data_IF_868349745192
#
_entry.id   IF_868349745192
#
_cell.length_a   1.000
_cell.length_b   1.000
_cell.length_c   1.000
_cell.angle_alpha   90.00
_cell.angle_beta   90.00
_cell.angle_gamma   90.00
#
_symmetry.space_group_name_H-M   'P 1'
#
loop_
_entity.id
_entity.type
_entity.pdbx_description
1 polymer ?
#
# COMPACT_ATOMS: atom_id res chain seq x y z
N UNK A 1 -9.43 -7.41 -8.13
CA UNK A 1 -8.30 -8.04 -6.90
C UNK A 1 -9.09 -7.16 -5.88
N UNK A 2 -9.17 -6.17 -5.57
CA UNK A 2 -10.15 -4.72 -4.78
C UNK A 2 -11.57 -5.85 -4.10
N UNK A 3 -12.55 -5.89 -5.31
CA UNK A 3 -14.03 -6.45 -4.99
C UNK A 3 -13.42 -7.78 -4.55
N UNK A 4 -12.92 -8.44 -4.91
CA UNK A 4 -12.88 -10.15 -4.61
C UNK A 4 -12.28 -10.22 -2.84
N UNK A 5 -11.62 -9.31 -2.88
CA UNK A 5 -11.20 -9.14 -1.84
C UNK A 5 -11.90 -8.52 -0.38
N UNK A 6 -12.73 -7.47 -0.51
CA UNK A 6 -13.84 -6.77 0.32
C UNK A 6 -15.17 -7.75 0.03
N UNK A 7 -15.31 -9.28 -0.93
CA UNK A 7 -16.43 -10.25 -1.21
C UNK A 7 -15.75 -11.42 -0.36
N UNK A 8 -14.66 -11.16 0.35
CA UNK A 8 -13.61 -12.54 0.91
C UNK A 8 -13.96 -13.75 0.14
N UNK A 9 -13.55 -13.39 -1.28
CA UNK A 9 -13.36 -14.68 -1.84
C UNK A 9 -12.27 -15.28 -1.49
N UNK A 10 -12.27 -16.21 -1.55
CA UNK A 10 -10.86 -17.38 -0.77
C UNK A 10 -10.19 -17.37 -1.87
N UNK A 11 -10.14 -17.56 -3.11
CA UNK A 11 -8.90 -17.72 -4.35
C UNK A 11 -8.98 -16.64 -5.19
N UNK A 12 -7.81 -16.31 -5.58
CA UNK A 12 -7.63 -15.38 -6.75
C UNK A 12 -6.36 -15.95 -7.14
N UNK A 13 -6.89 -16.31 -8.63
CA UNK A 13 -5.35 -17.08 -9.29
C UNK A 13 -4.96 -16.37 -10.70
N UNK A 14 -5.86 -15.14 -11.05
CA UNK A 14 -5.04 -14.58 -12.28
C UNK A 14 -4.55 -13.39 -12.18
N UNK A 15 -3.32 -13.58 -11.15
CA UNK A 15 -2.19 -13.09 -11.28
C UNK A 15 -1.06 -12.99 -12.28
N UNK A 16 -0.85 -12.03 -13.21
CA UNK A 16 0.18 -11.69 -14.53
C UNK A 16 -0.84 -12.40 -15.24
N UNK A 17 -1.93 -12.53 -15.33
CA UNK A 17 -2.91 -13.11 -16.68
C UNK A 17 -2.85 -11.67 -17.42
N UNK A 18 -2.69 -11.76 -19.28
CA UNK A 18 -2.88 -10.90 -19.89
C UNK A 18 -3.87 -11.67 -20.98
N UNK A 19 -4.09 -10.88 -22.23
CA UNK A 19 -4.97 -11.20 -23.25
C UNK A 19 -6.09 -12.30 -22.54
N UNK A 20 -6.92 -12.01 -21.80
CA UNK A 20 -7.68 -13.13 -20.82
C UNK A 20 -7.37 -14.63 -20.68
N UNK A 21 -6.15 -14.76 -20.24
CA UNK A 21 -5.07 -15.71 -19.78
C UNK A 21 -4.62 -16.38 -21.14
N UNK A 22 -4.27 -16.16 -21.64
CA UNK A 22 -3.62 -16.61 -23.20
C UNK A 22 -2.46 -16.79 -22.76
N UNK A 23 -2.03 -15.12 -22.56
CA UNK A 23 -0.12 -14.91 -22.25
C UNK A 23 -0.06 -14.81 -20.70
N UNK A 24 1.04 -14.59 -20.03
CA UNK A 24 1.61 -14.39 -18.88
C UNK A 24 2.18 -13.77 -18.57
N UNK A 25 2.73 -12.27 -18.22
CA UNK A 25 3.73 -11.53 -17.87
C UNK A 25 4.55 -11.78 -16.52
N UNK A 26 5.63 -11.84 -16.80
CA UNK A 26 6.66 -12.08 -15.29
C UNK A 26 6.90 -10.63 -14.72
N UNK A 27 6.38 -9.69 -15.19
CA UNK A 27 6.23 -7.87 -14.54
C UNK A 27 5.15 -8.14 -14.14
N UNK A 28 3.89 -8.69 -14.52
CA UNK A 28 2.78 -8.21 -13.92
C UNK A 28 2.58 -8.86 -12.18
N UNK A 29 3.26 -9.97 -11.85
CA UNK A 29 3.22 -10.65 -10.84
C UNK A 29 4.01 -9.75 -9.62
N UNK A 30 4.81 -8.91 -10.22
CA UNK A 30 5.68 -8.11 -9.15
C UNK A 30 4.40 -6.53 -8.71
N UNK A 31 3.97 -6.59 -9.97
CA UNK A 31 2.66 -5.04 -9.62
C UNK A 31 1.53 -5.54 -8.78
N UNK A 32 0.99 -6.70 -9.26
CA UNK A 32 0.17 -8.05 -8.69
C UNK A 32 0.72 -8.17 -6.93
N UNK A 33 1.70 -7.90 -7.00
CA UNK A 33 1.71 -8.60 -5.18
C UNK A 33 1.69 -7.59 -4.05
N UNK A 34 2.39 -5.82 -5.30
CA UNK A 34 1.71 -4.70 -4.52
C UNK A 34 0.55 -4.35 -4.48
N UNK A 35 -1.00 -4.28 -5.41
CA UNK A 35 -1.93 -4.23 -5.17
C UNK A 35 -2.85 -5.25 -4.53
N UNK A 36 -1.65 -6.35 -4.37
CA UNK A 36 -2.12 -7.54 -3.34
C UNK A 36 -2.43 -6.54 -1.76
N UNK A 37 -1.22 -6.72 -1.58
CA UNK A 37 -0.88 -5.69 -0.37
C UNK A 37 -2.04 -4.38 -0.19
N UNK A 38 -2.17 -4.08 -0.61
CA UNK A 38 -3.39 -2.49 -0.56
C UNK A 38 -4.90 -2.88 -0.72
N UNK A 39 -4.73 -3.60 -1.56
CA UNK A 39 -6.24 -4.38 -1.47
C UNK A 39 -6.55 -5.17 -0.11
N UNK A 40 -5.86 -6.29 0.89
CA UNK A 40 -5.88 -6.53 2.05
C UNK A 40 -5.67 -5.70 3.08
N UNK A 41 -4.92 -4.63 2.92
CA UNK A 41 -4.86 -3.89 3.75
C UNK A 41 -6.56 -2.86 3.43
N UNK A 42 -6.68 -3.09 2.91
CA UNK A 42 -8.38 -1.93 2.91
C UNK A 42 -9.39 -3.14 2.75
N UNK A 43 -9.45 -4.29 2.70
CA UNK A 43 -10.39 -5.28 3.11
C UNK A 43 -10.29 -5.94 4.60
N UNK A 44 -9.26 -5.49 5.14
CA UNK A 44 -8.99 -5.97 6.65
C UNK A 44 -9.79 -4.78 7.45
N UNK A 45 -10.42 -3.69 7.30
CA UNK A 45 -11.24 -2.90 7.54
C UNK A 45 -10.65 -2.02 8.64
N UNK A 46 -11.55 -1.59 9.48
CA UNK A 46 -10.70 -0.43 10.51
C UNK A 46 -11.28 -0.61 11.82
N UNK A 47 -10.41 -1.42 12.44
CA UNK A 47 -10.55 -1.46 14.32
C UNK A 47 -11.41 -0.45 15.04
N UNK A 48 -12.35 -0.99 15.66
CA UNK A 48 -13.53 -0.08 16.31
C UNK A 48 -13.30 -0.39 17.89
N UNK A 49 -12.48 0.46 18.61
CA UNK A 49 -12.50 0.44 20.07
C UNK A 49 -12.15 2.02 20.37
N UNK A 50 -12.08 2.05 21.96
CA UNK A 50 -11.83 3.23 22.35
C UNK A 50 -10.71 3.76 21.69
N UNK A 51 -9.48 3.03 21.93
CA UNK A 51 -7.93 3.06 21.81
C UNK A 51 -8.16 3.77 19.90
N UNK A 52 -8.36 2.94 18.85
CA UNK A 52 -8.65 3.82 17.72
C UNK A 52 -9.74 4.67 17.47
N UNK A 53 -10.51 5.06 18.17
CA UNK A 53 -11.65 5.84 17.99
C UNK A 53 -10.66 7.57 18.30
N UNK A 54 -9.64 7.17 19.02
CA UNK A 54 -8.31 8.51 19.31
C UNK A 54 -9.19 9.64 20.29
N UNK A 55 -10.54 9.41 20.99
CA UNK A 55 -10.83 10.93 21.76
C UNK A 55 -9.89 11.65 22.23
N UNK A 56 -8.91 11.24 23.09
CA UNK A 56 -8.05 11.62 23.81
C UNK A 56 -6.99 12.56 22.94
N UNK A 57 -6.84 11.70 21.97
CA UNK A 57 -6.09 12.73 20.78
C UNK A 57 -6.94 14.18 20.52
N UNK A 58 -7.93 13.41 20.08
CA UNK A 58 -8.79 14.56 18.89
C UNK A 58 -8.85 15.89 20.30
N UNK A 59 -8.98 15.48 21.74
CA UNK A 59 -9.29 16.54 22.41
C UNK A 59 -8.02 17.32 22.77
N UNK A 60 -6.56 17.09 22.80
CA UNK A 60 -5.44 17.14 23.03
C UNK A 60 -4.62 18.34 21.91
N UNK A 61 -5.23 17.69 20.20
CA UNK A 61 -4.74 18.31 19.34
C UNK A 61 -5.81 19.41 19.06
N UNK A 62 -6.57 19.59 19.49
CA UNK A 62 -8.07 20.53 19.09
C UNK A 62 -7.89 21.80 18.80
N UNK A 63 -6.93 22.34 19.65
CA UNK A 63 -6.78 23.62 19.69
C UNK A 63 -5.28 24.46 18.73
N UNK A 64 -4.40 23.27 17.93
CA UNK A 64 -3.09 23.61 17.61
C UNK A 64 -2.88 22.75 16.54
N UNK A 65 -3.68 21.25 16.14
CA UNK A 65 -3.45 20.28 15.19
C UNK A 65 -2.84 19.49 15.66
N UNK A 66 -1.82 19.40 16.59
CA UNK A 66 -0.81 18.61 17.05
C UNK A 66 -1.07 17.34 16.85
N UNK A 67 -1.53 16.28 15.49
CA UNK A 67 -1.76 15.13 15.73
C UNK A 67 -0.29 14.56 15.20
N UNK A 68 0.37 14.66 14.58
CA UNK A 68 1.77 14.66 13.63
C UNK A 68 2.44 14.00 14.93
N UNK A 69 2.96 14.83 16.10
CA UNK A 69 3.58 14.94 17.10
C UNK A 69 2.98 14.19 18.32
N UNK A 70 1.82 13.58 18.08
CA UNK A 70 0.74 12.92 19.07
C UNK A 70 1.85 11.73 19.96
N UNK A 71 2.06 11.47 20.30
CA UNK A 71 2.41 9.67 20.75
C UNK A 71 1.84 9.14 19.67
N UNK A 72 0.46 8.77 20.33
CA UNK A 72 -0.85 7.99 19.77
C UNK A 72 -0.28 7.71 18.76
N UNK A 73 -0.05 8.71 17.35
CA UNK A 73 0.20 8.87 16.13
C UNK A 73 1.59 7.77 15.96
N UNK A 74 2.51 8.56 16.28
CA UNK A 74 4.44 8.22 16.55
C UNK A 74 4.24 6.66 16.84
N UNK A 75 3.34 5.92 17.53
CA UNK A 75 3.57 4.56 17.77
C UNK A 75 2.56 3.88 17.06
N UNK A 76 1.56 4.56 15.90
CA UNK A 76 1.09 3.81 15.37
C UNK A 76 0.91 3.89 13.98
N UNK A 77 1.73 4.91 13.40
CA UNK A 77 1.48 5.45 11.73
C UNK A 77 1.95 4.21 10.84
N UNK A 78 3.11 2.96 11.37
CA UNK A 78 3.64 2.43 11.10
C UNK A 78 2.64 1.07 10.24
N UNK A 79 2.18 0.63 11.27
CA UNK A 79 1.11 -0.14 12.03
C UNK A 79 -0.31 -0.35 11.43
N UNK A 80 -0.91 1.19 11.46
CA UNK A 80 -2.14 1.81 10.58
C UNK A 80 -2.24 1.63 9.41
N UNK A 81 -1.06 2.22 8.85
CA UNK A 81 -1.27 2.85 6.83
C UNK A 81 -0.33 1.57 6.26
N UNK A 82 -0.70 1.12 5.12
CA UNK A 82 -0.23 0.66 4.23
C UNK A 82 0.97 0.93 3.54
N UNK A 83 2.17 0.80 3.39
CA UNK A 83 3.53 1.22 3.11
C UNK A 83 3.49 0.32 1.60
N UNK A 84 3.84 0.99 0.18
CA UNK A 84 3.85 1.00 -0.70
C UNK A 84 5.81 0.23 -1.04
N UNK A 85 5.80 -0.78 -1.53
CA UNK A 85 7.36 -1.42 -2.32
C UNK A 85 7.83 -0.91 -3.41
N UNK A 86 6.18 -0.77 -4.12
CA UNK A 86 6.90 -0.39 -5.60
C UNK A 86 5.95 1.19 -6.21
N UNK A 87 4.89 0.70 -5.33
CA UNK A 87 4.57 2.79 -5.62
C UNK A 87 5.21 3.94 -5.47
N UNK A 88 5.26 4.95 -6.09
CA UNK A 88 6.24 5.80 -5.61
C UNK A 88 5.20 6.83 -4.73
N UNK A 89 5.68 7.40 -3.09
CA UNK A 89 4.65 8.38 -2.94
C UNK A 89 5.49 9.71 -2.15
N UNK A 90 7.09 9.48 -2.95
CA UNK A 90 7.69 10.86 -2.73
C UNK A 90 7.06 12.21 -3.58
N UNK A 91 7.41 13.06 -3.11
CA UNK A 91 7.23 14.72 -3.66
C UNK A 91 7.83 14.58 -5.24
N UNK A 92 7.49 15.41 -5.95
CA UNK A 92 7.70 15.34 -7.21
C UNK A 92 9.36 15.89 -7.34
N UNK A 93 9.90 16.75 -6.71
CA UNK A 93 11.11 17.16 -6.96
C UNK A 93 11.96 16.05 -6.65
N UNK A 94 11.65 15.42 -5.16
CA UNK A 94 12.91 14.06 -4.91
C UNK A 94 12.75 12.77 -6.10
N UNK A 95 11.44 12.72 -6.91
CA UNK A 95 11.59 11.56 -7.44
C UNK A 95 11.95 12.02 -9.48
N UNK A 96 12.52 13.47 -9.20
CA UNK A 96 12.88 14.15 -10.40
C UNK A 96 14.84 13.70 -9.82
N UNK A 97 14.76 14.05 -9.13
CA UNK A 97 16.35 14.13 -8.58
C UNK A 97 17.13 12.68 -8.93
N UNK A 98 15.70 11.71 -8.41
CA UNK A 98 16.44 10.07 -8.78
C UNK A 98 16.57 9.59 -10.10
N UNK A 99 16.05 10.30 -11.43
CA UNK A 99 16.07 9.99 -12.84
C UNK A 99 14.45 10.03 -12.64
N UNK A 100 13.56 10.02 -12.73
CA UNK A 100 12.24 10.01 -12.97
C UNK A 100 11.51 8.60 -13.12
N UNK A 101 12.22 7.78 -12.13
CA UNK A 101 11.93 6.58 -12.73
C UNK A 101 10.40 6.00 -12.63
N UNK A 102 10.12 5.54 -14.44
CA UNK A 102 9.06 5.17 -14.46
C UNK A 102 8.44 3.88 -13.07
N UNK A 103 6.61 3.16 -13.44
CA UNK A 103 6.52 2.53 -13.05
C UNK A 103 7.09 0.99 -13.31
N UNK A 104 7.18 0.93 -14.94
CA UNK A 104 7.90 -0.08 -15.58
C UNK A 104 9.75 -0.64 -15.35
N UNK A 105 9.98 0.72 -15.34
CA UNK A 105 11.67 0.20 -14.71
C UNK A 105 11.44 -0.37 -12.97
N UNK A 106 10.88 0.53 -12.12
CA UNK A 106 11.03 -0.18 -11.02
C UNK A 106 9.85 -1.94 -10.70
N UNK A 107 9.30 -2.08 -11.95
CA UNK A 107 8.90 -3.70 -11.49
C UNK A 107 10.15 -4.32 -11.99
N UNK A 108 10.84 -3.83 -12.97
CA UNK A 108 11.50 -4.98 -13.51
C UNK A 108 13.07 -4.71 -12.43
N UNK A 109 13.71 -3.66 -12.20
CA UNK A 109 14.00 -3.66 -10.62
C UNK A 109 13.81 -4.47 -9.81
N UNK A 110 12.80 -4.51 -9.35
CA UNK A 110 12.33 -5.43 -8.21
C UNK A 110 12.14 -7.09 -8.67
N UNK A 111 11.78 -7.26 -10.05
CA UNK A 111 11.83 -8.47 -10.30
C UNK A 111 13.13 -9.08 -10.77
N UNK A 112 13.74 -8.43 -10.36
CA UNK A 112 15.55 -8.92 -10.95
C UNK A 112 16.34 -9.26 -9.88
N UNK A 113 15.76 -8.56 -8.50
CA UNK A 113 16.41 -8.46 -7.23
C UNK A 113 15.58 -9.70 -6.57
N UNK A 114 13.99 -10.63 -7.49
CA UNK A 114 13.66 -11.97 -6.99
C UNK A 114 13.89 -12.64 -7.38
N UNK A 115 15.08 -12.58 -8.64
CA UNK A 115 15.41 -13.49 -9.37
C UNK A 115 16.86 -13.61 -9.26
N UNK A 116 17.25 -13.39 -9.10
CA UNK A 116 19.09 -13.08 -8.39
C UNK A 116 19.03 -14.19 -6.81
#
# INVERSE_FOLDING_TARGET
MAIAAMASTPFVHNLGYLSGGRTGSLEMPALCDELVGWSNQMAAGCKVDADSIAVDVITRAARDNSYLTDRHTQDRYLTENWYPTLLERSDADAWMERGSPDLRSRINDRLADILR
#
